data_IF_372603675076
#
_entry.id   IF_372603675076
#
_cell.length_a   1.000
_cell.length_b   1.000
_cell.length_c   1.000
_cell.angle_alpha   90.00
_cell.angle_beta   90.00
_cell.angle_gamma   90.00
#
_symmetry.space_group_name_H-M   'P 1'
#
loop_
_entity.id
_entity.type
_entity.pdbx_description
1 polymer ?
#
# COMPACT_ATOMS: atom_id res chain seq x y z
N UNK A 1 -18.00 30.08 10.28
CA UNK A 1 -17.15 28.90 11.17
C UNK A 1 -17.70 27.27 10.39
N UNK A 2 -18.99 27.20 9.81
CA UNK A 2 -19.42 26.07 9.14
C UNK A 2 -18.89 25.36 8.00
N UNK A 3 -18.54 26.68 7.27
CA UNK A 3 -17.26 27.16 6.18
C UNK A 3 -16.19 26.05 5.85
N UNK A 4 -15.53 26.89 7.20
CA UNK A 4 -14.02 26.29 7.32
C UNK A 4 -14.02 24.85 7.53
N UNK A 5 -14.96 24.33 8.50
CA UNK A 5 -15.58 22.81 9.24
C UNK A 5 -15.56 22.04 7.21
N UNK A 6 -16.84 22.34 6.56
CA UNK A 6 -17.08 21.55 5.55
C UNK A 6 -15.77 21.45 4.39
N UNK A 7 -14.76 22.52 4.21
CA UNK A 7 -13.84 22.34 3.46
C UNK A 7 -12.93 21.67 3.96
N UNK A 8 -12.51 21.66 5.36
CA UNK A 8 -11.92 21.04 6.21
C UNK A 8 -11.84 19.55 6.04
N UNK A 9 -12.99 18.64 6.50
CA UNK A 9 -13.60 18.11 5.88
C UNK A 9 -13.65 16.96 4.65
N UNK A 10 -13.52 18.32 3.61
CA UNK A 10 -13.45 17.24 2.15
C UNK A 10 -11.80 17.28 1.81
N UNK A 11 -11.04 18.05 2.39
CA UNK A 11 -9.63 18.12 2.48
C UNK A 11 -8.75 16.81 3.12
N UNK A 12 -9.39 16.55 4.39
CA UNK A 12 -9.06 15.57 5.00
C UNK A 12 -9.17 14.08 4.64
N UNK A 13 -10.82 13.87 3.89
CA UNK A 13 -11.11 12.90 2.49
C UNK A 13 -10.18 12.68 1.59
N UNK A 14 -10.08 14.14 1.15
CA UNK A 14 -9.05 13.16 0.04
C UNK A 14 -7.72 13.03 0.33
N UNK A 15 -7.19 13.60 1.15
CA UNK A 15 -5.91 13.16 1.99
C UNK A 15 -5.67 11.85 2.29
N UNK A 16 -6.80 11.29 3.27
CA UNK A 16 -7.17 10.06 3.18
C UNK A 16 -6.93 9.03 2.20
N UNK A 17 -8.29 9.14 1.20
CA UNK A 17 -8.51 8.82 0.15
C UNK A 17 -7.39 8.17 -0.84
N UNK A 18 -6.60 9.30 -1.26
CA UNK A 18 -5.94 9.22 -2.00
C UNK A 18 -4.35 8.71 -1.30
N UNK A 19 -4.37 8.77 -0.05
CA UNK A 19 -3.02 8.22 0.61
C UNK A 19 -3.34 6.53 0.30
N UNK A 20 -4.59 6.36 0.86
CA UNK A 20 -4.97 4.63 1.03
C UNK A 20 -5.19 3.90 -0.27
N UNK A 21 -5.65 4.51 -1.66
CA UNK A 21 -4.88 4.32 -2.80
C UNK A 21 -4.01 3.75 -3.18
N UNK A 22 -2.81 5.06 -2.72
CA UNK A 22 -1.17 4.18 -2.85
C UNK A 22 -1.08 3.62 -2.20
N UNK A 23 -1.05 3.12 -1.16
CA UNK A 23 -1.00 2.57 0.00
C UNK A 23 -1.62 0.59 -0.76
N UNK A 24 -2.58 0.96 -1.42
CA UNK A 24 -3.48 -0.38 -1.91
C UNK A 24 -2.90 -0.55 -2.75
N UNK A 25 -2.18 0.09 -3.97
CA UNK A 25 -1.89 -0.27 -5.12
C UNK A 25 -0.35 -0.67 -5.21
N UNK A 26 0.84 0.33 -4.07
CA UNK A 26 1.73 -0.33 -4.01
C UNK A 26 1.94 -1.61 -3.25
N UNK A 27 0.75 -2.12 -2.08
CA UNK A 27 1.02 -3.51 -1.57
C UNK A 27 0.45 -4.37 -2.52
N UNK A 28 -0.54 -4.19 -3.26
CA UNK A 28 -1.07 -5.30 -4.25
C UNK A 28 -0.21 -5.39 -5.59
N UNK A 29 1.09 -3.93 -5.82
CA UNK A 29 2.29 -4.59 -6.63
C UNK A 29 3.20 -5.49 -6.20
N UNK A 30 3.91 -5.18 -4.66
CA UNK A 30 4.44 -5.41 -3.91
C UNK A 30 4.07 -7.49 -4.07
N UNK A 31 3.16 -7.41 -3.81
CA UNK A 31 2.56 -8.92 -3.04
C UNK A 31 2.34 -9.52 -4.51
N UNK A 32 1.92 -9.00 -5.63
CA UNK A 32 2.25 -9.61 -6.90
C UNK A 32 3.03 -10.39 -7.26
N UNK A 33 4.27 -9.24 -7.24
CA UNK A 33 6.25 -9.42 -7.55
C UNK A 33 6.80 -10.58 -6.45
N UNK A 34 6.53 -10.40 -5.59
CA UNK A 34 6.54 -11.67 -4.26
C UNK A 34 6.05 -12.97 -4.67
N UNK A 35 4.99 -13.25 -5.27
CA UNK A 35 4.06 -13.99 -5.68
C UNK A 35 4.81 -15.26 -7.41
N UNK A 36 5.19 -13.85 -7.76
CA UNK A 36 6.16 -14.13 -9.06
C UNK A 36 7.50 -15.24 -8.71
N UNK A 37 7.86 -14.32 -7.86
CA UNK A 37 9.47 -14.72 -7.41
C UNK A 37 9.26 -15.86 -6.90
N UNK A 38 8.41 -16.02 -5.96
CA UNK A 38 8.26 -17.52 -5.15
C UNK A 38 8.12 -18.75 -6.16
N UNK A 39 7.05 -18.39 -6.66
CA UNK A 39 7.00 -19.31 -7.90
C UNK A 39 7.48 -19.64 -8.79
N UNK A 40 8.92 -19.05 -9.29
CA UNK A 40 10.13 -19.09 -10.06
C UNK A 40 11.06 -19.43 -9.17
N UNK A 41 11.43 -19.17 -7.95
CA UNK A 41 12.30 -19.62 -7.14
C UNK A 41 11.81 -20.17 -5.80
N UNK A 42 11.58 -21.14 -5.46
CA UNK A 42 11.02 -21.79 -4.28
C UNK A 42 11.42 -21.17 -2.78
N UNK A 43 12.67 -21.48 -3.38
CA UNK A 43 14.07 -20.95 -2.46
C UNK A 43 14.11 -19.67 -1.88
N UNK A 44 13.88 -18.62 -2.65
CA UNK A 44 13.94 -17.18 -2.03
C UNK A 44 12.16 -17.13 -1.35
N UNK A 45 11.59 -17.77 -1.58
CA UNK A 45 10.56 -17.33 -0.56
C UNK A 45 10.51 -17.00 0.75
N UNK A 46 11.47 -17.28 1.25
CA UNK A 46 11.24 -16.86 2.99
C UNK A 46 12.27 -15.80 3.15
N UNK A 47 13.17 -15.72 2.15
CA UNK A 47 13.75 -14.26 1.95
C UNK A 47 13.15 -13.27 1.43
N UNK A 48 11.96 -13.21 0.52
CA UNK A 48 11.50 -12.28 -0.32
C UNK A 48 10.16 -12.26 0.51
N UNK A 49 9.60 -13.05 1.89
CA UNK A 49 8.65 -12.88 2.65
C UNK A 49 9.27 -11.74 4.27
N UNK A 50 10.50 -12.12 4.22
CA UNK A 50 11.30 -11.32 5.19
C UNK A 50 11.09 -9.87 4.22
N UNK A 51 11.42 -9.40 3.35
CA UNK A 51 12.33 -8.29 2.84
C UNK A 51 10.49 -7.39 2.62
N UNK A 52 9.43 -8.19 1.94
CA UNK A 52 7.89 -8.14 2.02
C UNK A 52 7.69 -7.49 3.39
N UNK A 53 7.68 -7.93 4.55
CA UNK A 53 7.29 -7.10 5.93
C UNK A 53 7.95 -5.97 6.08
N UNK A 54 9.45 -6.01 5.62
CA UNK A 54 10.29 -4.69 5.76
C UNK A 54 10.02 -3.63 5.31
N UNK A 55 9.21 -3.65 4.33
CA UNK A 55 8.83 -2.48 3.36
C UNK A 55 7.31 -1.88 3.83
N UNK A 56 6.56 -2.96 4.37
CA UNK A 56 5.56 -2.13 4.75
C UNK A 56 5.10 -1.39 6.12
#
# INVERSE_FOLDING_TARGET
METVIGMTAIAVALLIGLGALGVGIGMGLLGGRFLEGAARQPELAPMLQTKMFIVV
#
